data_IF_067736622699
#
_entry.id   IF_067736622699
#
_cell.length_a   1.000
_cell.length_b   1.000
_cell.length_c   1.000
_cell.angle_alpha   90.00
_cell.angle_beta   90.00
_cell.angle_gamma   90.00
#
_symmetry.space_group_name_H-M   'P 1'
#
loop_
_entity.id
_entity.type
_entity.pdbx_description
1 polymer ?
#
# COMPACT_ATOMS: atom_id res chain seq x y z
N UNK A 1 -18.28 -52.55 -31.71
CA UNK A 1 -17.60 -53.57 -31.58
C UNK A 1 -16.70 -52.96 -29.99
N UNK A 2 -17.03 -53.13 -28.89
CA UNK A 2 -18.48 -53.81 -28.50
C UNK A 2 -17.78 -52.86 -26.62
N UNK A 3 -18.65 -52.52 -25.80
CA UNK A 3 -19.57 -52.78 -25.28
C UNK A 3 -19.54 -52.48 -23.43
N UNK A 4 -20.44 -52.14 -22.61
CA UNK A 4 -20.14 -51.41 -21.54
C UNK A 4 -19.98 -52.04 -20.87
N UNK A 5 -20.70 -52.43 -19.37
CA UNK A 5 -22.42 -51.61 -18.74
C UNK A 5 -22.18 -50.98 -17.11
N UNK A 6 -22.61 -50.00 -17.16
CA UNK A 6 -23.87 -49.73 -15.99
C UNK A 6 -23.11 -49.97 -14.43
N UNK A 7 -23.09 -48.80 -13.61
CA UNK A 7 -24.33 -48.51 -12.67
C UNK A 7 -23.85 -47.79 -11.20
N UNK A 8 -24.55 -47.41 -10.30
CA UNK A 8 -26.15 -46.96 -10.07
C UNK A 8 -26.14 -46.04 -9.59
N UNK A 9 -27.48 -45.01 -9.49
CA UNK A 9 -27.93 -43.88 -8.50
C UNK A 9 -28.29 -45.09 -6.86
N UNK A 10 -28.65 -43.86 -6.04
CA UNK A 10 -29.64 -44.10 -4.98
C UNK A 10 -29.75 -42.44 -4.67
N UNK A 11 -31.15 -42.31 -4.63
CA UNK A 11 -32.24 -41.04 -4.16
C UNK A 11 -32.37 -42.33 -2.50
N UNK A 12 -32.33 -41.39 -1.69
CA UNK A 12 -33.57 -42.00 -0.72
C UNK A 12 -34.00 -40.76 0.35
N UNK A 13 -35.38 -40.78 0.38
CA UNK A 13 -36.34 -39.89 0.54
C UNK A 13 -37.18 -40.39 1.97
N UNK A 14 -37.66 -39.23 2.54
CA UNK A 14 -38.86 -39.78 3.73
C UNK A 14 -38.17 -39.87 4.86
N UNK A 15 -38.42 -39.13 6.00
CA UNK A 15 -39.80 -39.34 6.97
C UNK A 15 -40.16 -37.77 7.45
N UNK A 16 -41.27 -37.53 7.25
CA UNK A 16 -41.98 -36.68 7.62
C UNK A 16 -42.84 -37.00 9.45
N UNK A 17 -43.14 -36.30 10.38
CA UNK A 17 -44.02 -36.67 11.10
C UNK A 17 -44.53 -35.29 11.77
N UNK A 18 -45.66 -35.43 11.64
CA UNK A 18 -47.01 -34.27 12.29
C UNK A 18 -47.27 -34.70 13.75
N UNK A 19 -47.24 -33.79 14.83
CA UNK A 19 -47.78 -33.95 15.68
C UNK A 19 -48.53 -32.69 16.23
N UNK A 20 -49.30 -32.05 15.97
CA UNK A 20 -50.58 -30.58 16.81
C UNK A 20 -50.52 -31.26 18.49
N UNK A 21 -50.36 -30.21 19.13
CA UNK A 21 -50.99 -30.63 20.54
C UNK A 21 -51.31 -29.63 21.56
N UNK A 22 -52.14 -28.47 21.11
CA UNK A 22 -52.98 -27.49 22.16
C UNK A 22 -52.63 -27.01 23.21
N UNK A 23 -53.50 -25.61 23.44
CA UNK A 23 -53.20 -24.67 24.75
C UNK A 23 -53.90 -25.19 26.02
N UNK A 24 -53.69 -24.25 26.95
CA UNK A 24 -53.90 -24.41 28.41
C UNK A 24 -53.47 -23.24 28.99
N UNK A 25 -54.62 -22.25 29.33
CA UNK A 25 -54.94 -21.18 29.94
C UNK A 25 -54.38 -21.43 31.52
N UNK A 26 -54.07 -20.89 32.58
CA UNK A 26 -53.73 -20.88 33.55
C UNK A 26 -53.55 -18.93 34.37
N UNK A 27 -54.22 -18.61 34.36
CA UNK A 27 -54.08 -17.18 35.31
C UNK A 27 -53.72 -17.50 36.86
N UNK A 28 -54.07 -15.92 37.32
CA UNK A 28 -53.09 -15.72 38.50
C UNK A 28 -51.91 -15.79 39.59
N UNK A 29 -51.95 -14.34 40.13
CA UNK A 29 -50.68 -14.19 41.03
C UNK A 29 -50.08 -13.02 41.02
N UNK A 30 -50.90 -11.66 41.67
CA UNK A 30 -50.60 -10.14 41.93
C UNK A 30 -49.26 -10.93 42.67
N UNK A 31 -48.70 -9.54 42.67
CA UNK A 31 -47.61 -8.55 43.88
C UNK A 31 -47.29 -7.61 43.33
N UNK A 32 -47.05 -6.37 43.66
CA UNK A 32 -46.66 -4.86 43.16
C UNK A 32 -45.58 -4.78 44.26
N UNK A 33 -44.54 -4.52 43.86
CA UNK A 33 -43.23 -3.03 43.96
C UNK A 33 -42.58 -3.33 45.54
N UNK A 34 -41.39 -2.92 45.18
CA UNK A 34 -41.36 -1.55 44.99
C UNK A 34 -39.27 -1.80 43.64
N UNK A 35 -39.77 -0.23 43.28
CA UNK A 35 -38.64 -0.10 42.30
C UNK A 35 -37.46 0.48 43.49
N UNK A 36 -36.34 0.04 43.74
CA UNK A 36 -35.49 0.78 44.16
C UNK A 36 -34.03 0.02 44.14
N UNK A 37 -32.94 1.32 44.01
CA UNK A 37 -31.94 0.52 42.77
C UNK A 37 -31.13 0.65 41.78
N UNK A 38 -31.40 1.60 41.00
CA UNK A 38 -30.97 1.64 40.13
C UNK A 38 -29.69 2.62 40.46
N UNK A 39 -28.62 1.84 40.67
CA UNK A 39 -27.03 2.20 40.94
C UNK A 39 -26.42 1.35 40.96
N UNK A 40 -25.58 1.25 39.92
CA UNK A 40 -24.16 -0.10 40.26
C UNK A 40 -24.53 -1.33 39.91
N UNK A 41 -24.60 -1.33 38.71
CA UNK A 41 -24.04 -3.04 37.93
C UNK A 41 -22.68 -2.79 36.81
N UNK A 42 -22.23 -2.01 37.52
CA UNK A 42 -20.88 -1.98 36.42
C UNK A 42 -19.95 -3.00 37.74
N UNK A 43 -19.55 -3.74 36.76
CA UNK A 43 -18.53 -4.82 38.32
C UNK A 43 -18.94 -6.05 38.70
N UNK A 44 -19.43 -6.74 38.08
CA UNK A 44 -20.00 -8.07 38.04
C UNK A 44 -19.23 -9.19 36.70
N UNK A 45 -17.55 -9.46 37.89
CA UNK A 45 -16.61 -9.85 36.89
C UNK A 45 -17.24 -11.57 36.30
N UNK A 46 -18.21 -12.07 36.31
CA UNK A 46 -18.93 -13.41 36.10
C UNK A 46 -20.53 -13.30 35.40
N UNK A 47 -20.36 -12.38 34.00
CA UNK A 47 -21.44 -12.35 33.55
C UNK A 47 -20.50 -13.68 31.99
N UNK A 48 -21.20 -14.29 31.70
CA UNK A 48 -21.12 -15.25 30.58
C UNK A 48 -20.96 -14.31 29.79
N UNK A 49 -19.41 -14.68 28.81
CA UNK A 49 -19.07 -14.14 27.12
C UNK A 49 -20.76 -14.05 26.31
N UNK A 50 -21.93 -15.22 26.20
CA UNK A 50 -23.10 -14.39 26.13
C UNK A 50 -23.89 -13.74 26.25
N UNK A 51 -23.73 -12.87 27.13
CA UNK A 51 -24.49 -12.03 27.78
C UNK A 51 -24.36 -10.70 27.34
N UNK A 52 -22.79 -10.34 26.70
CA UNK A 52 -21.88 -8.81 26.91
C UNK A 52 -22.42 -8.31 25.59
N UNK A 53 -22.98 -7.55 25.79
CA UNK A 53 -22.48 -6.71 24.23
C UNK A 53 -20.85 -6.65 23.41
N UNK A 54 -20.89 -6.59 22.12
CA UNK A 54 -19.61 -6.58 21.69
C UNK A 54 -18.82 -6.01 21.90
N UNK A 55 -18.71 -4.66 22.45
CA UNK A 55 -18.11 -3.52 23.01
C UNK A 55 -17.67 -3.99 23.93
N UNK A 56 -18.20 -3.97 24.94
CA UNK A 56 -18.46 -4.71 26.37
C UNK A 56 -17.87 -5.93 26.00
N UNK A 57 -17.45 -6.89 25.36
CA UNK A 57 -16.59 -7.76 24.95
C UNK A 57 -15.43 -7.66 24.40
N UNK A 58 -15.19 -6.38 23.65
CA UNK A 58 -13.91 -5.67 23.13
C UNK A 58 -13.46 -5.09 24.57
N UNK A 59 -13.75 -4.86 25.25
CA UNK A 59 -13.24 -3.96 26.48
C UNK A 59 -12.93 -5.05 27.30
N UNK A 60 -13.15 -5.84 27.62
CA UNK A 60 -13.07 -6.96 28.27
C UNK A 60 -11.75 -7.72 27.67
N UNK A 61 -11.88 -8.05 26.58
CA UNK A 61 -10.32 -8.56 25.61
C UNK A 61 -9.43 -7.70 25.50
N UNK A 62 -9.49 -6.16 25.56
CA UNK A 62 -8.60 -4.93 25.66
C UNK A 62 -7.72 -5.44 27.12
N UNK A 63 -8.49 -5.51 28.42
CA UNK A 63 -7.46 -5.78 29.23
C UNK A 63 -7.31 -7.18 29.70
N UNK A 64 -7.57 -7.96 28.89
CA UNK A 64 -7.25 -9.50 29.43
C UNK A 64 -5.99 -10.09 28.48
N UNK A 65 -5.82 -9.45 27.31
CA UNK A 65 -4.40 -9.25 26.26
C UNK A 65 -3.78 -8.35 26.06
N UNK A 66 -2.23 -8.30 26.40
CA UNK A 66 -1.65 -7.17 25.44
C UNK A 66 -1.43 -7.39 24.39
N UNK A 67 -2.24 -6.26 23.42
CA UNK A 67 -1.92 -6.60 21.67
C UNK A 67 -0.80 -5.85 21.68
N UNK A 68 0.31 -5.13 22.27
CA UNK A 68 1.42 -4.51 21.86
C UNK A 68 2.53 -6.26 21.90
N UNK A 69 2.08 -7.26 22.07
CA UNK A 69 3.09 -8.45 22.79
C UNK A 69 2.00 -9.63 22.34
N UNK A 70 1.23 -9.56 21.27
CA UNK A 70 0.41 -10.32 21.48
C UNK A 70 1.32 -11.51 20.26
N UNK A 71 1.07 -12.80 20.62
CA UNK A 71 1.65 -13.32 20.33
C UNK A 71 0.87 -14.78 19.48
N UNK A 72 1.59 -15.74 18.67
CA UNK A 72 0.51 -17.28 18.64
C UNK A 72 0.11 -17.96 19.93
N UNK A 73 0.64 -17.74 21.43
CA UNK A 73 -0.08 -18.25 22.26
C UNK A 73 -1.18 -17.75 22.69
N UNK A 74 -1.71 -16.48 22.78
CA UNK A 74 -2.45 -15.75 22.69
C UNK A 74 -3.79 -16.03 21.48
N UNK A 75 -3.50 -16.17 20.78
CA UNK A 75 -4.79 -16.42 19.49
C UNK A 75 -4.80 -17.55 19.47
N UNK A 76 -3.87 -18.74 20.60
CA UNK A 76 -4.67 -20.48 21.07
C UNK A 76 -6.14 -20.04 22.35
N UNK A 77 -5.35 -19.17 22.85
CA UNK A 77 -6.47 -18.57 23.70
C UNK A 77 -7.70 -18.20 24.01
N UNK A 78 -7.92 -16.95 22.73
CA UNK A 78 -8.67 -15.97 22.37
C UNK A 78 -9.81 -16.54 21.49
N UNK A 79 -11.15 -17.14 22.96
CA UNK A 79 -12.17 -17.56 21.94
C UNK A 79 -12.49 -16.78 20.38
N UNK A 80 -13.53 -17.63 19.50
CA UNK A 80 -13.82 -16.64 18.29
C UNK A 80 -14.27 -15.39 18.44
N UNK A 81 -15.58 -15.60 19.05
CA UNK A 81 -16.10 -14.33 20.30
C UNK A 81 -15.43 -13.22 20.60
N UNK A 82 -14.32 -13.21 21.36
CA UNK A 82 -13.00 -12.29 21.77
C UNK A 82 -12.84 -12.25 20.43
N UNK A 83 -11.98 -12.77 19.30
CA UNK A 83 -11.98 -12.34 18.48
C UNK A 83 -13.10 -11.32 17.76
N UNK A 84 -13.90 -12.14 17.38
CA UNK A 84 -15.20 -10.90 16.36
C UNK A 84 -15.32 -9.75 17.07
N UNK A 85 -15.12 -10.01 18.53
CA UNK A 85 -15.10 -8.30 18.82
C UNK A 85 -14.39 -7.75 19.07
N UNK A 86 -13.32 -7.94 19.32
CA UNK A 86 -11.91 -7.09 19.05
C UNK A 86 -11.32 -6.61 17.82
N UNK A 87 -12.04 -7.81 16.30
CA UNK A 87 -11.76 -7.54 15.02
C UNK A 87 -12.99 -7.31 14.41
N UNK A 88 -13.93 -6.67 14.92
CA UNK A 88 -15.50 -6.80 14.27
C UNK A 88 -15.32 -5.89 13.00
N UNK A 89 -15.57 -6.57 11.61
CA UNK A 89 -15.20 -6.26 10.46
C UNK A 89 -16.58 -4.76 10.30
N UNK A 90 -17.27 -4.68 11.17
CA UNK A 90 -18.55 -3.92 11.00
C UNK A 90 -18.60 -2.98 11.59
N UNK A 91 -17.63 -3.07 12.33
CA UNK A 91 -17.10 -1.52 12.85
C UNK A 91 -15.46 -0.85 12.03
N UNK A 92 -15.17 -0.75 10.76
CA UNK A 92 -14.26 -0.69 10.07
C UNK A 92 -14.77 0.63 9.06
N UNK A 93 -14.29 1.22 9.41
CA UNK A 93 -14.64 2.86 8.62
C UNK A 93 -15.12 2.43 6.90
N UNK A 94 -16.06 3.04 6.52
CA UNK A 94 -16.51 2.47 4.81
C UNK A 94 -17.03 3.84 4.55
N UNK A 95 -17.64 4.04 2.97
CA UNK A 95 -17.71 4.77 2.59
C UNK A 95 -16.88 6.11 2.06
N UNK A 96 -17.62 7.71 2.08
CA UNK A 96 -16.36 8.66 2.09
C UNK A 96 -15.80 9.21 3.18
N UNK A 97 -15.53 8.99 4.14
CA UNK A 97 -14.64 8.51 5.08
C UNK A 97 -13.43 8.10 4.66
N UNK A 98 -13.71 6.61 4.92
CA UNK A 98 -12.74 5.93 4.35
C UNK A 98 -12.16 6.12 3.35
N UNK A 99 -12.50 6.84 2.18
CA UNK A 99 -12.09 7.63 0.70
C UNK A 99 -11.39 8.28 1.18
N UNK A 100 -11.66 9.88 2.31
CA UNK A 100 -11.07 11.02 2.67
C UNK A 100 -9.94 10.56 3.20
N UNK A 101 -9.59 9.22 4.08
CA UNK A 101 -8.63 8.79 4.50
C UNK A 101 -7.85 8.39 3.98
N UNK A 102 -8.19 7.52 2.97
CA UNK A 102 -7.34 6.64 2.17
C UNK A 102 -6.71 7.81 1.33
N UNK A 103 -7.81 8.64 0.52
CA UNK A 103 -6.59 9.83 -0.19
C UNK A 103 -5.54 10.45 0.36
N UNK A 104 -5.72 10.75 1.35
CA UNK A 104 -4.64 11.65 2.42
C UNK A 104 -3.35 10.09 2.77
N UNK A 105 -3.98 9.19 3.05
CA UNK A 105 -2.90 7.84 3.25
C UNK A 105 -1.68 8.02 1.89
N UNK A 106 -2.40 7.52 0.85
CA UNK A 106 -1.96 7.44 -1.14
C UNK A 106 -1.30 8.33 -0.99
N UNK A 107 -1.47 9.78 -1.07
CA UNK A 107 -1.08 10.90 -1.20
C UNK A 107 0.39 11.26 -0.17
N UNK A 108 0.33 10.64 0.67
CA UNK A 108 1.49 10.79 1.60
C UNK A 108 2.44 10.03 1.38
N UNK A 109 1.98 8.34 1.00
CA UNK A 109 2.88 7.53 0.62
C UNK A 109 3.65 7.72 -0.78
N UNK A 110 3.16 8.54 -1.68
CA UNK A 110 3.32 9.18 -2.84
C UNK A 110 4.85 10.25 -2.78
N UNK A 111 4.31 10.72 -1.45
CA UNK A 111 5.40 12.29 -1.67
C UNK A 111 6.82 11.20 -0.44
N UNK A 112 6.48 10.28 0.12
CA UNK A 112 7.50 9.75 0.57
C UNK A 112 7.82 8.62 -0.22
N UNK A 113 7.56 8.24 -1.38
CA UNK A 113 7.85 7.77 -2.51
C UNK A 113 8.13 5.86 -2.62
N UNK A 114 6.91 5.72 -1.22
CA UNK A 114 6.38 4.51 -1.23
C UNK A 114 5.81 3.69 -2.30
N UNK A 115 4.98 4.87 -2.79
CA UNK A 115 3.99 4.14 -4.18
C UNK A 115 3.70 5.48 -5.04
N UNK A 116 3.98 4.97 -6.50
CA UNK A 116 4.27 5.60 -7.34
C UNK A 116 3.06 5.60 -8.23
N UNK A 117 1.89 6.22 -8.04
CA UNK A 117 0.30 6.36 -8.01
C UNK A 117 0.25 7.96 -8.46
N UNK A 118 -0.52 8.40 -9.39
CA UNK A 118 -1.46 9.10 -9.26
C UNK A 118 -2.84 8.89 -8.66
N UNK A 119 -3.39 10.25 -8.06
CA UNK A 119 -4.33 10.14 -7.23
C UNK A 119 -5.37 10.46 -7.57
N UNK A 120 -6.70 9.98 -8.37
CA UNK A 120 -8.42 10.49 -8.61
C UNK A 120 -9.38 10.18 -7.83
N UNK A 121 -10.09 11.05 -7.47
CA UNK A 121 -11.37 10.83 -6.92
C UNK A 121 -12.64 11.12 -7.76
N UNK A 122 -13.54 10.54 -7.39
CA UNK A 122 -14.93 10.58 -8.71
C UNK A 122 -15.91 10.39 -7.68
N UNK A 123 -16.85 11.08 -7.81
CA UNK A 123 -17.92 11.37 -6.77
C UNK A 123 -19.64 10.34 -7.41
N UNK A 124 -19.50 9.92 -8.83
CA UNK A 124 -20.68 9.31 -9.17
C UNK A 124 -19.99 7.90 -10.08
N UNK A 125 -20.25 6.96 -9.33
CA UNK A 125 -20.48 6.51 -7.82
C UNK A 125 -19.54 6.56 -7.22
N UNK A 126 -18.93 6.86 -5.91
CA UNK A 126 -17.89 7.80 -5.39
C UNK A 126 -17.22 6.56 -5.02
N UNK A 127 -15.66 6.61 -5.39
CA UNK A 127 -14.33 5.96 -5.90
C UNK A 127 -12.72 6.24 -5.46
N UNK A 128 -12.34 6.12 -5.33
CA UNK A 128 -10.73 6.52 -5.33
C UNK A 128 -9.95 5.54 -6.39
N UNK A 129 -9.12 6.61 -7.24
CA UNK A 129 -8.49 5.85 -8.45
C UNK A 129 -6.95 6.31 -8.59
N UNK A 130 -6.23 5.01 -7.92
CA UNK A 130 -4.64 4.91 -7.71
C UNK A 130 -3.81 4.96 -9.56
N UNK A 131 -3.61 5.03 -9.73
CA UNK A 131 -3.12 4.58 -11.01
C UNK A 131 -1.21 5.30 -11.62
N UNK A 132 -0.75 4.49 -12.34
CA UNK A 132 0.52 3.97 -12.83
C UNK A 132 0.33 3.81 -14.55
N UNK A 133 1.66 3.83 -14.83
CA UNK A 133 2.26 3.56 -16.03
C UNK A 133 1.82 1.76 -16.18
N UNK A 134 1.82 1.30 -14.92
CA UNK A 134 2.38 0.00 -15.25
C UNK A 134 0.69 -0.96 -14.44
N UNK A 135 0.15 -0.17 -13.72
CA UNK A 135 -1.53 -0.86 -13.22
C UNK A 135 -2.15 0.72 -13.25
N UNK A 136 -3.04 -0.14 -12.47
CA UNK A 136 -3.91 0.80 -11.28
C UNK A 136 -4.91 0.04 -10.15
N UNK A 137 -5.62 0.75 -9.14
CA UNK A 137 -6.32 0.32 -8.35
C UNK A 137 -7.87 1.04 -8.34
N UNK A 138 -9.06 0.80 -8.14
CA UNK A 138 -10.48 1.39 -7.82
C UNK A 138 -10.57 0.77 -6.79
N UNK A 139 -10.60 1.73 -5.88
CA UNK A 139 -11.01 1.63 -4.74
C UNK A 139 -12.84 2.48 -4.38
N UNK A 140 -13.73 1.26 -4.40
CA UNK A 140 -15.16 1.83 -3.64
C UNK A 140 -15.22 1.81 -2.35
N UNK A 141 -16.22 3.05 -1.88
CA UNK A 141 -16.60 3.18 -0.93
C UNK A 141 -16.90 1.99 0.42
N UNK A 142 -17.52 0.80 0.09
CA UNK A 142 -17.76 -0.56 0.66
C UNK A 142 -16.14 -0.75 0.93
N UNK A 143 -14.69 -0.37 0.76
CA UNK A 143 -13.60 -0.98 0.60
C UNK A 143 -13.21 -1.98 -0.54
N UNK A 144 -13.84 -2.19 -1.15
CA UNK A 144 -13.67 -2.97 -2.44
C UNK A 144 -12.47 -2.61 -3.09
N UNK A 145 -11.54 -3.80 -3.25
CA UNK A 145 -10.15 -3.15 -4.62
C UNK A 145 -10.26 -4.00 -5.68
N UNK A 146 -10.39 -3.01 -6.64
CA UNK A 146 -10.36 -3.51 -8.14
C UNK A 146 -9.17 -3.09 -9.06
N UNK A 147 -8.54 -4.31 -9.52
CA UNK A 147 -7.27 -3.28 -10.60
C UNK A 147 -6.34 -4.87 -10.62
N UNK A 148 -5.46 -4.08 -10.89
CA UNK A 148 -3.92 -4.79 -11.71
C UNK A 148 -2.43 -3.92 -11.69
N UNK A 149 -1.57 -4.61 -11.30
CA UNK A 149 -0.67 -4.16 -11.44
C UNK A 149 0.42 -3.95 -9.63
N UNK A 150 1.31 -3.62 -9.49
CA UNK A 150 2.47 -2.89 -8.44
C UNK A 150 1.30 -2.38 -7.39
N UNK A 151 -0.01 -1.27 -8.28
CA UNK A 151 -0.40 -0.51 -7.73
C UNK A 151 -1.61 -1.00 -6.79
N UNK A 152 -2.55 -1.84 -7.63
CA UNK A 152 -3.06 -2.98 -6.90
C UNK A 152 -1.94 -3.51 -5.38
N UNK A 153 -0.92 -4.26 -5.62
CA UNK A 153 -0.50 -4.29 -4.53
C UNK A 153 -0.26 -3.54 -3.61
N UNK A 154 0.14 -2.29 -3.41
CA UNK A 154 0.89 -1.15 -2.79
C UNK A 154 -0.61 -0.58 -2.32
N UNK A 155 -1.86 -0.15 -2.81
CA UNK A 155 -3.23 0.53 -2.17
C UNK A 155 -4.05 -0.60 -1.11
N UNK A 156 -4.05 -2.02 -1.39
CA UNK A 156 -4.50 -2.93 -0.73
C UNK A 156 -4.00 -2.98 0.69
N UNK A 157 -3.07 -2.92 1.09
CA UNK A 157 -2.85 -2.43 2.90
C UNK A 157 -3.13 -1.16 2.81
N UNK A 158 -2.81 -0.78 1.88
CA UNK A 158 -3.57 1.32 2.58
C UNK A 158 -5.13 1.29 2.75
N UNK A 159 -6.19 0.70 1.94
CA UNK A 159 -7.02 0.27 2.10
C UNK A 159 -7.64 -0.43 3.76
N UNK A 160 -7.23 -1.37 3.69
CA UNK A 160 -7.22 -2.14 5.38
C UNK A 160 -6.66 -1.43 6.38
N UNK A 161 -5.79 -0.08 6.12
CA UNK A 161 -5.25 0.34 7.32
C UNK A 161 -5.62 1.92 7.86
N UNK A 162 -6.66 2.20 6.61
CA UNK A 162 -7.31 2.98 6.64
C UNK A 162 -8.83 2.84 6.96
N UNK A 163 -9.08 1.46 6.38
CA UNK A 163 -10.59 0.95 7.39
C UNK A 163 -10.37 1.09 8.56
N UNK A 164 -9.31 0.99 9.36
CA UNK A 164 -9.35 0.72 10.81
C UNK A 164 -9.28 2.02 12.04
N UNK A 165 -10.15 2.06 12.67
CA UNK A 165 -10.61 3.44 13.74
C UNK A 165 -9.33 4.17 13.95
N UNK A 166 -8.55 3.17 14.69
CA UNK A 166 -7.20 3.65 15.61
C UNK A 166 -6.24 4.00 14.66
N UNK A 167 -6.33 3.70 13.28
CA UNK A 167 -5.00 4.12 12.25
C UNK A 167 -5.09 5.94 12.37
N UNK A 168 -4.10 6.49 12.43
CA UNK A 168 -3.88 7.73 11.86
C UNK A 168 -3.22 8.03 10.69
N UNK A 169 -3.53 8.56 10.17
CA UNK A 169 -3.27 9.14 8.47
C UNK A 169 -3.07 10.87 9.11
N UNK A 170 -1.65 10.90 8.42
CA UNK A 170 -1.04 12.20 8.54
C UNK A 170 -2.10 13.21 7.59
N UNK A 171 -1.97 14.42 7.72
CA UNK A 171 -2.57 15.51 7.15
C UNK A 171 -2.76 15.56 5.49
N UNK A 172 -3.40 15.51 4.82
CA UNK A 172 -3.78 15.56 3.52
C UNK A 172 -2.70 16.40 2.67
N UNK A 173 -1.63 16.02 1.65
CA UNK A 173 -0.27 17.06 1.69
C UNK A 173 -1.58 18.14 0.58
N UNK A 174 -0.87 19.36 0.44
CA UNK A 174 -1.86 20.84 -0.52
C UNK A 174 -1.20 19.96 -2.24
N UNK A 175 -2.09 20.32 -2.91
CA UNK A 175 -2.45 20.42 -4.27
C UNK A 175 -1.48 18.83 -4.71
N UNK A 176 -0.53 18.63 -5.58
CA UNK A 176 -0.08 17.54 -6.51
C UNK A 176 0.92 17.09 -6.34
N UNK A 177 1.15 16.00 -5.80
CA UNK A 177 2.14 15.40 -4.74
C UNK A 177 3.50 15.31 -5.82
N UNK A 178 3.24 14.50 -6.95
CA UNK A 178 3.77 14.55 -8.08
C UNK A 178 4.60 15.12 -8.87
N UNK A 179 6.09 15.07 -9.43
CA UNK A 179 6.57 16.74 -9.59
C UNK A 179 6.20 16.60 -11.14
N UNK A 180 6.27 17.69 -11.93
CA UNK A 180 6.08 17.65 -13.43
C UNK A 180 7.22 17.05 -14.10
N UNK A 181 7.29 16.60 -15.39
CA UNK A 181 8.35 15.55 -15.98
C UNK A 181 9.82 16.86 -16.19
N UNK A 182 9.37 17.87 -16.36
CA UNK A 182 9.82 19.21 -16.48
C UNK A 182 11.39 19.29 -15.11
N UNK A 183 10.62 19.18 -14.10
CA UNK A 183 10.86 19.38 -12.63
C UNK A 183 11.86 18.02 -12.31
N UNK A 184 12.01 17.24 -12.89
CA UNK A 184 12.67 15.97 -12.43
C UNK A 184 14.50 16.02 -12.91
N UNK A 185 15.21 16.59 -12.49
CA UNK A 185 17.26 17.13 -12.92
C UNK A 185 16.77 15.47 -13.40
N UNK A 186 18.09 15.82 -13.91
CA UNK A 186 18.93 15.36 -15.22
C UNK A 186 19.93 14.18 -14.67
N UNK A 187 20.35 14.89 -13.22
CA UNK A 187 21.16 13.77 -12.43
C UNK A 187 20.98 13.71 -10.66
N UNK A 188 21.18 12.55 -10.33
CA UNK A 188 21.17 12.88 -8.85
C UNK A 188 22.41 12.54 -8.00
N UNK A 189 22.68 13.76 -7.27
CA UNK A 189 23.77 13.73 -6.49
C UNK A 189 25.06 14.07 -6.82
N UNK A 190 25.33 15.21 -7.71
CA UNK A 190 26.48 15.93 -8.28
C UNK A 190 27.54 15.38 -7.42
N UNK A 191 27.29 15.83 -5.73
CA UNK A 191 28.66 16.13 -5.29
C UNK A 191 29.27 14.34 -5.00
N UNK A 192 28.78 13.66 -5.10
CA UNK A 192 29.17 11.84 -4.82
C UNK A 192 30.11 11.72 -5.81
N UNK A 193 29.47 11.87 -7.12
CA UNK A 193 30.40 11.49 -8.10
C UNK A 193 31.55 12.21 -8.75
N UNK A 194 31.37 13.87 -8.18
CA UNK A 194 32.26 15.07 -8.76
C UNK A 194 33.51 14.29 -7.21
N UNK A 195 33.33 13.77 -6.60
CA UNK A 195 34.62 13.64 -5.32
C UNK A 195 35.17 12.38 -5.92
N UNK A 196 34.45 11.64 -6.60
CA UNK A 196 35.08 10.08 -7.16
C UNK A 196 35.75 10.27 -7.90
N UNK A 197 35.23 11.25 -9.16
CA UNK A 197 36.25 11.72 -9.87
C UNK A 197 37.36 12.53 -9.72
N UNK A 198 37.24 13.53 -9.31
CA UNK A 198 38.25 14.09 -8.43
C UNK A 198 39.70 13.89 -8.11
N UNK A 199 38.96 12.32 -7.07
CA UNK A 199 39.88 11.68 -6.41
C UNK A 199 40.69 10.53 -7.67
N UNK A 200 39.68 10.02 -8.64
CA UNK A 200 40.34 9.38 -9.71
C UNK A 200 41.37 10.16 -10.65
N UNK A 201 40.55 11.38 -11.33
CA UNK A 201 41.70 12.55 -11.33
C UNK A 201 43.25 12.71 -11.01
N UNK A 202 43.01 12.85 -10.35
CA UNK A 202 44.51 13.05 -8.89
C UNK A 202 45.28 11.67 -8.73
N UNK A 203 44.52 10.81 -8.50
CA UNK A 203 44.96 9.38 -8.49
C UNK A 203 45.73 8.87 -10.48
N UNK A 204 45.38 9.39 -11.14
CA UNK A 204 45.99 9.29 -12.34
C UNK A 204 46.85 9.58 -13.20
N UNK A 205 47.03 11.10 -12.03
CA UNK A 205 47.95 12.28 -12.22
C UNK A 205 49.02 11.89 -11.38
N UNK A 206 49.02 11.16 -10.17
CA UNK A 206 49.98 10.59 -9.41
C UNK A 206 50.34 9.53 -9.80
N UNK A 207 49.43 8.43 -10.85
CA UNK A 207 49.98 6.97 -11.57
C UNK A 207 50.84 7.96 -12.69
N UNK A 208 50.39 8.60 -13.31
CA UNK A 208 51.29 9.21 -14.69
C UNK A 208 52.23 9.45 -14.15
N UNK A 209 52.56 10.66 -13.22
CA UNK A 209 53.80 11.08 -12.82
C UNK A 209 54.74 10.41 -12.14
N UNK A 210 54.09 9.29 -11.64
CA UNK A 210 55.48 7.98 -11.09
C UNK A 210 55.62 7.22 -12.07
N UNK A 211 54.93 7.20 -13.15
CA UNK A 211 55.60 6.46 -14.47
C UNK A 211 56.89 6.93 -15.18
N UNK A 212 56.51 8.46 -14.99
CA UNK A 212 57.12 9.35 -16.22
C UNK A 212 58.34 9.86 -14.70
N UNK A 213 58.24 9.51 -13.75
CA UNK A 213 59.34 10.51 -12.97
C UNK A 213 61.02 9.78 -13.28
N UNK A 214 61.18 8.71 -13.56
CA UNK A 214 62.58 8.29 -13.87
C UNK A 214 63.19 9.07 -15.10
N UNK A 215 62.60 10.02 -15.77
CA UNK A 215 62.85 10.61 -16.78
C UNK A 215 63.64 12.11 -16.38
N UNK A 216 62.92 12.45 -15.41
CA UNK A 216 62.79 13.68 -14.29
C UNK A 216 63.94 14.21 -13.43
N UNK A 217 63.84 12.51 -12.47
CA UNK A 217 64.81 12.03 -11.48
C UNK A 217 65.47 10.72 -11.53
N UNK A 218 66.85 10.87 -11.11
CA UNK A 218 67.70 9.40 -11.24
C UNK A 218 66.91 8.54 -9.78
N UNK A 219 66.74 7.29 -10.20
CA UNK A 219 66.25 6.83 -9.01
C UNK A 219 66.78 5.51 -8.90
N UNK A 220 67.82 5.32 -9.38
CA UNK A 220 68.90 4.42 -9.44
C UNK A 220 68.01 2.77 -9.80
N UNK A 221 68.56 2.08 -8.74
CA UNK A 221 67.70 0.36 -8.89
C UNK A 221 65.95 0.40 -8.54
N UNK A 222 65.74 1.53 -8.07
CA UNK A 222 63.83 1.81 -7.76
C UNK A 222 62.99 2.07 -8.49
N UNK A 223 63.73 1.99 -9.82
CA UNK A 223 62.78 2.62 -11.20
C UNK A 223 61.55 1.28 -11.56
N UNK A 224 61.84 0.25 -11.56
CA UNK A 224 61.20 -0.84 -11.41
C UNK A 224 59.86 -0.65 -10.44
N UNK A 225 59.98 -0.53 -9.27
CA UNK A 225 58.66 -0.02 -7.85
C UNK A 225 58.16 1.33 -8.46
N UNK A 226 58.74 2.23 -8.96
CA UNK A 226 58.54 3.14 -9.35
C UNK A 226 57.24 3.08 -10.05
N UNK A 227 57.58 1.99 -11.23
CA UNK A 227 56.83 1.93 -12.47
C UNK A 227 55.63 0.32 -12.44
N UNK A 228 55.95 0.07 -11.49
CA UNK A 228 54.85 -0.98 -10.89
C UNK A 228 53.58 0.19 -10.34
N UNK A 229 54.35 0.29 -9.25
CA UNK A 229 53.38 1.60 -8.67
C UNK A 229 52.50 2.13 -9.18
N UNK A 230 53.14 3.53 -10.27
CA UNK A 230 52.58 4.27 -11.22
C UNK A 230 51.35 3.39 -12.48
N UNK A 231 52.08 2.23 -12.60
CA UNK A 231 51.38 1.33 -13.31
C UNK A 231 49.57 1.13 -12.72
N UNK A 232 49.82 0.54 -11.44
CA UNK A 232 49.17 0.00 -10.51
C UNK A 232 48.28 1.48 -10.24
N UNK A 233 48.29 2.49 -9.90
CA UNK A 233 47.99 4.08 -9.73
C UNK A 233 46.97 4.08 -11.10
N UNK A 234 47.59 4.51 -12.10
CA UNK A 234 46.87 4.35 -13.63
C UNK A 234 45.98 3.27 -13.56
N UNK A 235 45.85 2.25 -13.35
CA UNK A 235 44.62 0.98 -13.59
C UNK A 235 43.62 1.41 -12.87
N UNK A 236 44.41 2.04 -11.37
CA UNK A 236 42.83 1.93 -10.31
C UNK A 236 42.57 3.32 -10.99
N UNK A 237 42.96 4.46 -11.30
CA UNK A 237 42.37 5.63 -11.28
C UNK A 237 41.48 5.16 -12.77
N UNK A 238 41.76 4.64 -14.18
CA UNK A 238 40.43 4.01 -15.11
C UNK A 238 39.56 3.78 -14.55
N UNK A 239 39.86 2.35 -13.89
CA UNK A 239 39.00 2.01 -13.21
C UNK A 239 37.98 2.74 -12.16
N UNK A 240 37.95 3.75 -11.57
CA UNK A 240 37.60 4.10 -10.98
C UNK A 240 36.24 5.31 -11.79
N UNK A 241 37.36 5.55 -12.96
CA UNK A 241 36.82 6.59 -14.01
C UNK A 241 35.65 5.92 -14.72
N UNK A 242 36.15 4.68 -14.71
CA UNK A 242 34.54 3.47 -15.38
C UNK A 242 33.39 3.58 -14.64
N UNK A 243 33.67 3.28 -13.41
CA UNK A 243 32.59 3.11 -12.08
C UNK A 243 31.78 4.51 -12.07
N UNK A 244 32.52 5.17 -12.21
CA UNK A 244 31.70 6.89 -12.23
C UNK A 244 30.83 7.67 -13.24
N UNK A 245 31.59 6.66 -14.51
CA UNK A 245 30.96 6.68 -15.65
C UNK A 245 29.51 6.08 -16.07
N UNK A 246 29.89 4.69 -15.56
CA UNK A 246 28.63 3.78 -15.96
C UNK A 246 27.73 4.28 -14.42
N UNK A 247 27.66 5.35 -13.49
CA UNK A 247 26.93 5.85 -12.29
C UNK A 247 26.26 6.64 -13.05
N UNK A 248 26.74 7.64 -13.56
CA UNK A 248 26.18 8.87 -13.74
C UNK A 248 25.50 8.25 -15.11
N UNK A 249 25.88 7.30 -15.92
CA UNK A 249 24.45 7.03 -17.46
C UNK A 249 23.57 6.37 -16.57
N UNK A 250 23.80 5.54 -15.61
CA UNK A 250 22.74 5.25 -14.95
C UNK A 250 21.79 6.12 -14.91
N UNK A 251 22.34 7.23 -13.83
CA UNK A 251 21.43 7.83 -12.77
C UNK A 251 20.24 8.78 -14.20
N UNK A 252 21.51 8.91 -15.33
CA UNK A 252 20.61 9.95 -16.24
C UNK A 252 19.38 9.55 -16.86
N UNK A 253 19.55 7.77 -17.15
CA UNK A 253 18.50 6.34 -17.55
C UNK A 253 17.40 6.62 -16.38
N UNK A 254 17.35 6.59 -15.58
CA UNK A 254 16.31 6.41 -14.07
C UNK A 254 16.41 7.83 -14.16
N UNK A 255 16.81 8.89 -14.41
CA UNK A 255 15.83 10.01 -14.83
C UNK A 255 15.02 10.39 -15.84
N UNK A 256 15.37 10.09 -17.00
CA UNK A 256 14.81 9.68 -18.51
C UNK A 256 13.81 8.82 -18.45
N UNK A 257 13.74 7.80 -17.37
CA UNK A 257 12.43 6.58 -17.33
C UNK A 257 11.54 7.23 -16.50
N UNK A 258 11.71 7.51 -15.21
CA UNK A 258 10.71 8.58 -14.41
C UNK A 258 10.39 9.42 -14.94
N UNK A 259 10.80 10.47 -15.76
CA UNK A 259 10.28 11.47 -16.91
C UNK A 259 9.41 11.03 -17.52
N UNK A 260 9.64 9.36 -18.15
CA UNK A 260 8.47 9.27 -19.11
C UNK A 260 7.41 8.37 -18.93
N UNK A 261 7.75 7.75 -17.05
CA UNK A 261 6.85 7.28 -16.07
C UNK A 261 5.73 8.36 -15.84
N UNK A 262 6.01 9.42 -15.83
CA UNK A 262 5.00 11.01 -15.61
C UNK A 262 4.23 11.39 -16.55
N UNK A 263 5.30 11.39 -18.07
CA UNK A 263 4.18 11.45 -19.01
C UNK A 263 3.35 10.58 -19.01
N UNK A 264 3.52 9.61 -19.00
CA UNK A 264 2.82 8.13 -19.55
C UNK A 264 1.48 8.18 -18.39
N UNK A 265 0.77 9.25 -17.72
CA UNK A 265 0.23 9.14 -16.48
C UNK A 265 -0.34 10.46 -16.59
N UNK A 266 0.01 11.38 -17.50
CA UNK A 266 -0.91 12.32 -17.78
C UNK A 266 -0.49 13.58 -17.21
N UNK A 267 1.00 13.53 -16.69
CA UNK A 267 1.82 15.26 -16.09
C UNK A 267 2.26 16.24 -16.85
N UNK A 268 2.11 15.96 -18.31
CA UNK A 268 2.72 16.93 -18.71
C UNK A 268 1.61 16.88 -20.29
N UNK A 269 1.05 16.58 -20.57
CA UNK A 269 -0.85 16.57 -21.56
C UNK A 269 -1.79 16.37 -20.65
N UNK A 270 -3.03 16.69 -20.65
CA UNK A 270 -4.28 16.52 -20.23
C UNK A 270 -4.58 15.26 -20.65
N UNK A 271 -3.76 14.20 -21.46
CA UNK A 271 -4.18 12.95 -22.04
C UNK A 271 -4.05 11.94 -20.76
N UNK A 272 -5.01 11.68 -20.14
CA UNK A 272 -4.93 10.62 -19.40
C UNK A 272 -4.62 9.29 -20.29
N UNK A 273 -4.09 7.83 -19.41
CA UNK A 273 -3.92 6.53 -19.70
C UNK A 273 -5.44 6.34 -20.59
N UNK A 274 -5.12 5.13 -21.60
CA UNK A 274 -5.99 4.86 -22.22
C UNK A 274 -6.73 4.14 -21.62
N UNK A 275 -6.01 3.27 -20.73
CA UNK A 275 -7.15 2.44 -19.83
C UNK A 275 -7.94 3.15 -18.65
N UNK A 276 -8.13 4.41 -18.73
CA UNK A 276 -9.06 5.37 -17.94
C UNK A 276 -10.11 5.14 -18.95
N UNK A 277 -9.94 5.86 -19.73
CA UNK A 277 -10.99 5.31 -20.81
C UNK A 277 -11.92 4.77 -21.11
N UNK A 278 -11.28 3.38 -21.18
CA UNK A 278 -11.99 1.78 -21.23
C UNK A 278 -12.26 1.91 -19.73
N UNK A 279 -12.07 2.27 -18.31
CA UNK A 279 -12.83 1.97 -16.83
C UNK A 279 -13.99 2.68 -17.15
N UNK A 280 -14.12 3.85 -18.02
CA UNK A 280 -14.78 5.40 -18.09
C UNK A 280 -15.86 4.39 -19.25
N UNK A 281 -15.38 3.56 -20.25
CA UNK A 281 -16.53 3.27 -21.34
C UNK A 281 -17.38 1.53 -20.78
N UNK A 282 -16.32 1.41 -19.93
CA UNK A 282 -16.73 0.28 -19.05
C UNK A 282 -18.21 0.89 -17.47
N UNK A 283 -17.95 1.61 -17.55
CA UNK A 283 -18.99 2.37 -16.89
C UNK A 283 -18.23 2.36 -15.02
N UNK A 284 -17.13 1.78 -14.87
CA UNK A 284 -16.49 1.58 -14.07
C UNK A 284 -16.01 2.66 -13.13
N UNK A 285 -15.56 4.10 -13.87
CA UNK A 285 -15.28 5.50 -14.08
C UNK A 285 -16.62 6.75 -14.47
N UNK A 286 -17.67 6.50 -13.90
CA UNK A 286 -18.61 7.31 -14.88
C UNK A 286 -18.02 9.01 -14.11
N UNK A 287 -17.82 9.85 -15.40
CA UNK A 287 -17.77 11.48 -15.22
C UNK A 287 -18.53 11.75 -16.15
N UNK A 288 -19.09 12.53 -16.30
CA UNK A 288 -19.78 13.46 -17.93
C UNK A 288 -19.95 15.38 -17.47
N UNK A 289 -18.51 15.81 -16.87
CA UNK A 289 -19.47 17.25 -17.12
C UNK A 289 -19.44 17.69 -18.99
N UNK A 290 -19.79 16.90 -19.28
CA UNK A 290 -20.51 18.21 -20.74
C UNK A 290 -21.76 18.57 -21.01
N UNK A 291 -21.64 19.88 -19.56
CA UNK A 291 -22.75 20.75 -20.09
C UNK A 291 -21.90 21.72 -21.15
N UNK A 292 -21.98 21.25 -22.05
CA UNK A 292 -21.70 21.74 -23.51
C UNK A 292 -23.58 22.57 -23.52
N UNK A 293 -24.00 23.28 -22.89
CA UNK A 293 -25.34 24.31 -22.97
C UNK A 293 -25.71 24.08 -24.36
N UNK A 294 -27.11 23.76 -24.36
CA UNK A 294 -28.10 23.57 -24.99
C UNK A 294 -27.88 25.02 -25.53
N UNK A 295 -27.25 25.91 -26.81
CA UNK A 295 -27.89 26.82 -27.68
C UNK A 295 -28.30 26.38 -28.71
N UNK A 296 -30.31 26.27 -28.57
CA UNK A 296 -31.40 26.06 -28.91
C UNK A 296 -31.83 27.93 -29.34
N UNK A 297 -31.10 28.40 -30.16
CA UNK A 297 -31.90 29.62 -30.44
C UNK A 297 -32.05 30.29 -31.95
#
# INVERSE_FOLDING_TARGET
>A
MADGPSAARSDDESDAVDSTGTAGDGEAGREERPADSAENAADDPQRDEDDLSVEELRAQVEEKYDFDNFGPQDMEQMTAREWDAVFDPESWITGTELLDRLEADLKNRVLDRDVFARIERFEDPERLVAYSDEGYAVVYGDGTVEGMGTVLRDVKPSVALASMEEYEVAEMPDGEVLPTPLEVPEGGGDLGHQVLQVVAAVQLLMGVGLVFSPLVVDLGQSWLVALVAGLGFVVIGVLLFFVVANARLSDKFRAEEYRNRLRAIGLDSDERPAFLDELEAEGRLANAEDDSTEDAA
#
